data_IF_219373490377
#
_entry.id   IF_219373490377
#
_cell.length_a   1.000
_cell.length_b   1.000
_cell.length_c   1.000
_cell.angle_alpha   90.00
_cell.angle_beta   90.00
_cell.angle_gamma   90.00
#
_symmetry.space_group_name_H-M   'P 1'
#
loop_
_entity.id
_entity.type
_entity.pdbx_description
1 polymer ?
#
# COMPACT_ATOMS: atom_id res chain seq x y z
N UNK A 1 -6.34 17.08 -4.00
CA UNK A 1 -5.31 15.54 -4.49
C UNK A 1 -6.22 14.41 -4.38
N UNK A 2 -6.78 14.19 -3.04
CA UNK A 2 -8.09 13.01 -2.69
C UNK A 2 -8.94 12.97 -3.81
N UNK A 3 -9.82 13.51 -3.93
CA UNK A 3 -11.04 13.30 -5.11
C UNK A 3 -10.78 13.76 -6.56
N UNK A 4 -9.11 13.90 -6.86
CA UNK A 4 -8.34 13.21 -7.95
C UNK A 4 -7.61 12.44 -7.72
N UNK A 5 -7.69 11.78 -7.34
CA UNK A 5 -7.09 10.11 -7.06
C UNK A 5 -7.91 8.46 -6.96
N UNK A 6 -9.25 9.37 -6.97
CA UNK A 6 -10.61 8.76 -7.25
C UNK A 6 -10.20 6.88 -7.98
N UNK A 7 -9.35 7.07 -8.92
CA UNK A 7 -9.36 6.19 -10.06
C UNK A 7 -7.79 5.21 -9.50
N UNK A 8 -6.88 5.66 -8.77
CA UNK A 8 -5.96 5.55 -8.46
C UNK A 8 -6.33 4.00 -7.48
N UNK A 9 -7.22 5.08 -6.18
CA UNK A 9 -7.76 4.23 -5.23
C UNK A 9 -9.03 2.86 -5.94
N UNK A 10 -9.34 3.25 -6.27
CA UNK A 10 -9.98 2.49 -7.12
C UNK A 10 -9.42 1.18 -7.52
N UNK A 11 -7.82 1.57 -8.37
CA UNK A 11 -7.18 0.39 -8.78
C UNK A 11 -6.50 -0.17 -7.85
N UNK A 12 -6.08 0.28 -6.34
CA UNK A 12 -4.96 0.11 -5.72
C UNK A 12 -5.61 -1.42 -4.70
N UNK A 13 -7.37 -0.72 -4.61
CA UNK A 13 -8.07 -1.34 -4.12
C UNK A 13 -8.50 -2.45 -4.25
N UNK A 14 -8.64 -2.77 -5.60
CA UNK A 14 -9.34 -3.44 -6.51
C UNK A 14 -7.85 -4.79 -5.96
N UNK A 15 -6.72 -4.25 -6.44
CA UNK A 15 -5.28 -4.96 -6.62
C UNK A 15 -6.02 -5.91 -5.08
N UNK A 16 -5.67 -5.07 -3.88
CA UNK A 16 -5.76 -5.55 -2.28
C UNK A 16 -7.07 -6.46 -2.48
N UNK A 17 -8.05 -6.38 -3.02
CA UNK A 17 -9.69 -7.26 -2.73
C UNK A 17 -9.68 -8.67 -3.49
N UNK A 18 -8.46 -8.40 -4.76
CA UNK A 18 -7.43 -10.09 -5.29
C UNK A 18 -6.55 -10.42 -5.04
N UNK A 19 -6.01 -9.78 -4.73
CA UNK A 19 -4.66 -10.62 -4.00
C UNK A 19 -4.88 -10.72 -2.46
N UNK A 20 -5.45 -10.13 -1.80
CA UNK A 20 -5.52 -10.25 -0.25
C UNK A 20 -7.26 -9.87 0.00
N UNK A 21 -8.09 -10.74 -0.53
CA UNK A 21 -9.31 -10.27 -0.54
C UNK A 21 -10.04 -10.34 1.16
N UNK A 22 -9.11 -10.93 2.23
CA UNK A 22 -9.47 -10.91 4.00
C UNK A 22 -9.34 -9.92 4.52
N UNK A 23 -8.04 -9.36 3.68
CA UNK A 23 -7.42 -7.69 4.09
C UNK A 23 -8.05 -6.45 3.74
N UNK A 24 -8.73 -6.69 2.42
CA UNK A 24 -9.86 -5.70 1.61
C UNK A 24 -10.61 -5.79 2.56
N UNK A 25 -11.65 -7.05 2.83
CA UNK A 25 -12.75 -6.73 3.68
C UNK A 25 -12.61 -6.36 5.10
N UNK A 26 -11.98 -6.50 6.00
CA UNK A 26 -11.07 -5.84 7.14
C UNK A 26 -10.78 -4.29 7.18
N UNK A 27 -10.19 -3.71 6.10
CA UNK A 27 -9.69 -2.39 5.94
C UNK A 27 -11.24 -1.95 4.93
N UNK A 28 -12.47 -2.49 4.81
CA UNK A 28 -13.27 -2.04 4.14
C UNK A 28 -14.49 -1.60 5.17
N UNK A 29 -14.46 -2.44 6.06
CA UNK A 29 -15.15 -2.18 7.47
C UNK A 29 -14.35 -0.71 8.15
N UNK A 30 -13.19 -1.06 8.39
CA UNK A 30 -12.40 0.05 9.11
C UNK A 30 -13.12 1.62 8.01
N UNK A 31 -12.51 1.49 7.37
CA UNK A 31 -13.07 2.76 5.84
C UNK A 31 -14.25 3.24 6.40
N UNK A 32 -15.36 2.57 6.72
CA UNK A 32 -16.98 2.60 7.06
C UNK A 32 -16.87 3.24 8.50
N UNK A 33 -16.43 2.76 9.47
CA UNK A 33 -16.06 3.25 10.93
C UNK A 33 -15.23 4.68 10.59
N UNK A 34 -13.95 4.83 10.32
CA UNK A 34 -13.73 6.01 9.70
C UNK A 34 -14.11 6.92 9.03
N UNK A 35 -15.20 7.14 8.13
CA UNK A 35 -16.07 7.72 7.53
C UNK A 35 -16.96 8.14 8.44
N UNK A 36 -17.46 7.96 9.72
CA UNK A 36 -18.75 8.15 10.33
C UNK A 36 -17.75 8.82 11.35
N UNK A 37 -16.94 7.98 11.88
CA UNK A 37 -16.01 8.75 12.94
C UNK A 37 -15.64 10.67 12.33
N UNK A 38 -15.43 10.57 11.22
CA UNK A 38 -14.86 11.83 10.98
C UNK A 38 -15.62 12.81 9.80
N UNK A 39 -16.00 13.93 11.02
CA UNK A 39 -17.39 14.67 10.21
C UNK A 39 -16.06 15.89 9.17
N UNK A 40 -15.11 15.91 9.29
CA UNK A 40 -14.21 16.56 7.92
C UNK A 40 -14.67 16.19 7.03
N UNK A 41 -15.18 17.11 5.86
CA UNK A 41 -15.15 17.10 4.10
C UNK A 41 -13.95 16.31 3.89
N UNK A 42 -12.78 16.42 4.22
CA UNK A 42 -11.80 15.41 3.20
C UNK A 42 -11.93 14.02 3.83
N UNK A 43 -12.13 13.83 4.87
CA UNK A 43 -12.50 11.98 4.78
C UNK A 43 -13.59 11.57 3.72
N UNK A 44 -14.69 12.61 3.85
CA UNK A 44 -16.07 11.88 2.82
C UNK A 44 -15.14 12.03 1.31
N UNK A 45 -14.17 12.74 1.18
CA UNK A 45 -13.03 12.34 -0.41
C UNK A 45 -12.01 11.02 -0.33
N UNK A 46 -12.31 10.30 0.49
CA UNK A 46 -11.08 9.41 1.02
C UNK A 46 -12.00 7.94 0.97
N UNK A 47 -11.60 7.67 -0.62
CA UNK A 47 -12.43 6.01 -1.03
C UNK A 47 -11.24 4.59 -1.00
N UNK A 48 -10.03 5.17 -0.85
CA UNK A 48 -9.04 4.28 -0.86
C UNK A 48 -9.82 3.42 0.90
N UNK A 49 -9.34 1.83 1.20
CA UNK A 49 -9.44 1.22 2.27
C UNK A 49 -8.02 1.33 3.06
N UNK A 50 -6.80 1.66 2.12
CA UNK A 50 -5.65 1.97 2.87
C UNK A 50 -6.04 3.19 4.11
N UNK A 51 -5.76 3.14 5.07
CA UNK A 51 -5.79 4.29 5.95
C UNK A 51 -5.02 5.64 5.45
N UNK A 52 -3.31 5.72 5.25
CA UNK A 52 -2.98 6.17 4.46
C UNK A 52 -2.27 6.61 3.28
N UNK A 53 -1.71 7.53 2.50
CA UNK A 53 -1.15 7.52 1.74
C UNK A 53 0.04 8.43 1.42
N UNK A 54 1.18 7.64 1.19
CA UNK A 54 2.86 8.62 1.78
C UNK A 54 3.13 8.83 -0.35
N UNK A 55 3.15 10.38 -0.81
CA UNK A 55 4.05 10.08 -1.63
C UNK A 55 4.97 10.65 -1.66
N UNK A 56 6.31 10.20 -2.50
CA UNK A 56 7.52 9.90 -2.28
C UNK A 56 8.06 10.27 -3.45
N UNK A 57 8.90 11.45 -4.12
CA UNK A 57 9.12 12.53 -5.53
C UNK A 57 10.46 12.41 -5.37
N UNK A 58 11.22 11.56 -6.04
CA UNK A 58 12.79 11.84 -6.48
C UNK A 58 13.38 11.69 -5.18
N UNK A 59 13.01 10.39 -4.05
CA UNK A 59 14.05 9.97 -3.50
C UNK A 59 14.35 8.70 -3.48
N UNK A 60 15.74 8.54 -2.76
CA UNK A 60 15.98 6.93 -2.06
C UNK A 60 15.18 6.81 -0.95
N UNK A 61 14.98 5.67 -1.25
CA UNK A 61 14.18 4.65 -0.34
C UNK A 61 15.59 3.91 0.54
N UNK A 62 15.78 4.20 1.56
CA UNK A 62 17.07 3.19 2.22
C UNK A 62 16.37 1.87 2.86
N UNK A 63 16.84 0.95 2.77
CA UNK A 63 16.94 -0.44 2.67
C UNK A 63 16.04 -0.75 4.49
N UNK A 64 14.99 -0.70 4.56
CA UNK A 64 14.18 -0.89 5.84
C UNK A 64 13.07 -1.48 5.90
N UNK A 65 12.45 -1.91 7.04
CA UNK A 65 10.83 -2.46 7.29
C UNK A 65 10.10 -1.01 7.75
N UNK A 66 9.25 -1.41 7.49
CA UNK A 66 7.94 -0.82 7.99
C UNK A 66 7.47 -1.11 9.13
N UNK A 67 7.35 -0.53 10.18
CA UNK A 67 6.69 -0.24 11.32
C UNK A 67 5.00 -0.18 12.32
N UNK A 68 3.94 0.21 10.62
CA UNK A 68 3.17 1.10 11.14
C UNK A 68 2.15 -0.18 10.92
N UNK A 69 2.09 -1.15 10.26
CA UNK A 69 1.11 -2.49 9.42
C UNK A 69 1.00 -3.47 10.64
N UNK A 70 0.39 -4.96 10.17
CA UNK A 70 0.89 -5.91 10.22
C UNK A 70 1.19 -6.75 9.60
N UNK A 71 2.28 -7.77 9.96
CA UNK A 71 2.99 -8.58 9.54
C UNK A 71 2.21 -9.16 7.92
N UNK A 72 1.48 -9.52 8.00
CA UNK A 72 0.76 -10.30 6.77
C UNK A 72 0.19 -9.18 5.81
N UNK A 73 -0.04 -8.30 6.41
CA UNK A 73 -0.37 -7.30 5.41
C UNK A 73 0.18 -6.61 4.21
N UNK A 74 -0.77 -6.31 3.23
CA UNK A 74 0.14 -5.90 2.10
C UNK A 74 0.05 -4.08 2.19
N UNK A 75 1.30 -3.81 1.74
CA UNK A 75 1.54 -2.19 1.84
C UNK A 75 1.47 -2.54 -0.44
N UNK A 76 0.55 -1.18 -0.76
CA UNK A 76 0.90 -1.53 -2.15
C UNK A 76 1.24 -0.11 -2.91
N UNK A 77 2.51 -0.60 -3.77
CA UNK A 77 3.53 0.92 -3.95
C UNK A 77 2.92 0.70 -5.72
N UNK A 78 2.56 2.11 -5.83
CA UNK A 78 2.49 2.33 -7.62
C UNK A 78 3.40 3.13 -7.66
N UNK A 79 4.39 3.24 -8.86
CA UNK A 79 5.15 4.43 -9.23
C UNK A 79 4.61 4.61 -10.32
N UNK A 80 5.23 5.86 -10.60
CA UNK A 80 5.38 6.62 -12.27
C UNK A 80 5.84 7.28 -12.38
N UNK A 81 6.03 7.98 -13.64
CA UNK A 81 6.67 9.34 -13.90
C UNK A 81 7.57 9.16 -15.36
N UNK A 82 8.38 9.33 -15.33
CA UNK A 82 9.22 10.20 -16.70
C UNK A 82 10.57 9.76 -15.74
N UNK A 83 11.10 8.39 -16.19
CA UNK A 83 12.56 7.76 -15.36
C UNK A 83 13.15 6.32 -15.79
N UNK A 84 14.11 5.89 -16.15
CA UNK A 84 14.20 4.44 -16.78
C UNK A 84 15.08 4.00 -15.01
N UNK A 85 15.58 2.54 -15.39
CA UNK A 85 16.50 1.90 -14.46
C UNK A 85 15.85 1.77 -13.08
N UNK A 86 14.40 1.76 -12.79
CA UNK A 86 13.84 1.89 -11.83
C UNK A 86 13.82 0.19 -10.88
N UNK A 87 14.46 -0.20 -9.85
CA UNK A 87 14.59 -1.17 -8.87
C UNK A 87 13.80 -1.18 -7.53
N UNK A 88 12.98 -2.13 -7.29
CA UNK A 88 12.40 -2.73 -6.32
C UNK A 88 13.67 -4.19 -5.78
N UNK A 89 14.38 -3.29 -4.28
CA UNK A 89 15.35 -5.08 -3.56
C UNK A 89 14.18 -5.22 -2.78
N UNK A 90 14.40 -6.48 -2.53
CA UNK A 90 14.06 -7.30 -1.35
C UNK A 90 15.28 -7.69 -0.89
N UNK A 91 15.93 -6.97 -0.10
CA UNK A 91 17.86 -7.11 0.09
C UNK A 91 17.89 -8.51 1.19
N UNK A 92 16.69 -8.43 1.90
CA UNK A 92 16.53 -9.98 2.78
C UNK A 92 16.40 -11.23 2.22
N UNK A 93 16.43 -11.25 0.80
CA UNK A 93 15.67 -12.63 -0.01
C UNK A 93 16.63 -12.88 -1.15
N UNK A 94 17.63 -11.29 -1.63
CA UNK A 94 18.36 -11.11 -2.22
C UNK A 94 18.06 -10.73 -3.69
N UNK A 95 16.92 -10.70 -4.21
CA UNK A 95 15.65 -10.45 -5.30
C UNK A 95 15.94 -9.07 -5.27
N UNK A 96 16.16 -8.80 -6.48
CA UNK A 96 15.40 -7.09 -7.37
C UNK A 96 14.46 -7.61 -8.10
N UNK A 97 13.38 -6.74 -8.36
CA UNK A 97 12.76 -6.52 -9.10
C UNK A 97 12.49 -5.45 -10.55
N UNK A 98 12.46 -5.42 -11.67
CA UNK A 98 12.50 -4.10 -12.42
C UNK A 98 11.40 -3.48 -11.88
N UNK A 99 11.23 -2.08 -11.27
CA UNK A 99 10.22 -1.69 -10.90
C UNK A 99 10.50 -0.63 -12.21
N UNK A 100 9.66 -0.02 -13.11
CA UNK A 100 9.60 0.86 -14.42
C UNK A 100 8.08 1.75 -14.02
N UNK A 101 8.05 2.83 -14.52
CA UNK A 101 6.72 3.55 -14.83
C UNK A 101 5.39 2.63 -14.87
N UNK A 102 4.42 2.96 -13.85
CA UNK A 102 3.13 1.80 -13.84
C UNK A 102 3.13 1.04 -13.33
N UNK A 103 4.86 -0.20 -12.74
CA UNK A 103 4.15 -0.43 -12.06
C UNK A 103 3.83 -0.57 -10.78
N UNK A 104 3.04 -1.75 -10.26
CA UNK A 104 2.68 -1.53 -9.02
C UNK A 104 3.29 -3.30 -8.02
N UNK A 105 3.70 -2.89 -6.78
CA UNK A 105 4.33 -4.04 -5.89
C UNK A 105 3.40 -4.14 -4.89
N UNK A 106 3.02 -5.49 -4.35
CA UNK A 106 1.82 -5.27 -3.20
C UNK A 106 3.58 -6.35 -2.32
N UNK A 107 3.51 -5.89 -1.21
CA UNK A 107 4.92 -6.59 0.04
C UNK A 107 3.82 -6.55 1.12
N UNK A 108 4.74 -7.28 1.96
CA UNK A 108 4.79 -7.29 3.34
C UNK A 108 5.80 -6.21 3.94
N UNK A 109 5.60 -5.07 3.99
CA UNK A 109 6.60 -3.86 4.42
C UNK A 109 6.95 -4.11 5.56
N UNK A 110 6.07 -4.68 6.70
CA UNK A 110 6.72 -4.84 8.08
C UNK A 110 7.42 -6.50 7.94
N UNK A 111 7.47 -7.23 7.24
CA UNK A 111 7.95 -8.49 7.37
C UNK A 111 9.51 -8.17 6.77
N UNK A 112 9.20 -8.00 5.20
CA UNK A 112 10.13 -7.88 4.08
C UNK A 112 11.28 -6.44 4.35
N UNK A 113 12.31 -6.64 4.41
CA UNK A 113 13.40 -5.24 4.42
C UNK A 113 13.59 -5.04 2.67
N UNK A 114 13.34 -3.88 2.10
CA UNK A 114 13.08 -3.14 1.25
C UNK A 114 13.36 -1.72 0.96
N UNK A 115 13.97 -1.48 -0.27
CA UNK A 115 14.77 -0.67 -0.72
C UNK A 115 14.47 -0.43 -2.04
N UNK A 116 14.43 1.25 -2.41
CA UNK A 116 14.54 1.59 -3.68
C UNK A 116 15.56 2.35 -3.83
N UNK A 117 16.69 2.62 -4.99
CA UNK A 117 17.63 3.07 -5.37
C UNK A 117 17.01 4.53 -6.02
N UNK A 118 18.49 5.38 -6.07
CA UNK A 118 18.08 6.86 -6.93
C UNK A 118 17.92 6.22 -8.40
N UNK A 119 17.10 6.78 -9.30
CA UNK A 119 16.22 6.80 -10.70
C UNK A 119 17.26 7.55 -11.40
N UNK A 120 17.05 7.60 -12.67
CA UNK A 120 17.88 8.13 -13.59
C UNK A 120 16.32 9.04 -14.18
N UNK A 121 15.88 10.31 -13.98
CA UNK A 121 14.85 11.23 -14.53
C UNK A 121 13.69 11.26 -12.82
N UNK A 122 12.36 11.08 -13.36
CA UNK A 122 11.21 11.84 -12.20
C UNK A 122 10.61 10.50 -12.05
N UNK A 123 10.57 10.10 -11.07
CA UNK A 123 9.82 9.09 -10.42
C UNK A 123 9.14 9.68 -9.50
N UNK A 124 7.66 9.38 -9.08
CA UNK A 124 6.89 9.53 -8.36
C UNK A 124 5.82 8.11 -7.63
N UNK A 125 6.62 7.91 -6.12
CA UNK A 125 5.70 7.10 -5.78
C UNK A 125 4.57 7.01 -4.51
N UNK A 126 3.38 6.35 -5.39
CA UNK A 126 2.59 6.42 -4.14
C UNK A 126 2.48 5.21 -3.06
N UNK A 127 2.56 5.51 -1.97
CA UNK A 127 2.75 4.12 -1.10
C UNK A 127 1.57 3.80 -0.21
N UNK A 128 0.64 2.89 -0.57
CA UNK A 128 -0.17 2.94 0.11
C UNK A 128 -0.76 1.80 0.79
N UNK A 129 -0.53 2.42 2.66
CA UNK A 129 0.06 1.96 3.80
C UNK A 129 -1.51 1.80 4.95
N UNK A 130 -1.18 0.68 5.55
CA UNK A 130 -2.62 0.89 6.83
C UNK A 130 -1.76 0.93 8.61
N UNK A 131 -1.99 1.62 9.46
CA UNK A 131 -1.96 2.02 10.39
C UNK A 131 -2.75 0.66 11.48
N UNK A 132 -1.94 -0.05 12.11
CA UNK A 132 -2.46 -0.74 13.48
C UNK A 132 -2.92 -0.35 14.19
N UNK A 133 -2.91 0.80 14.55
CA UNK A 133 -3.45 1.94 15.50
C UNK A 133 -4.83 2.13 15.16
N UNK A 134 -5.04 2.25 13.95
CA UNK A 134 -6.48 2.66 13.60
C UNK A 134 -7.44 1.46 13.27
N UNK A 135 -6.06 0.46 13.25
CA UNK A 135 -7.59 -1.11 12.99
C UNK A 135 -7.92 -1.41 14.70
N UNK A 136 -6.77 -1.24 15.28
CA UNK A 136 -6.91 -1.22 17.04
C UNK A 136 -7.98 -0.50 17.25
N UNK A 137 -8.86 0.46 17.07
CA UNK A 137 -9.44 1.42 17.36
C UNK A 137 -10.74 1.17 16.94
N UNK A 138 -10.75 0.45 15.42
CA UNK A 138 -11.69 0.07 14.84
C UNK A 138 -12.78 -0.86 15.44
N UNK A 139 -11.95 -1.86 16.04
CA UNK A 139 -12.34 -3.27 16.72
C UNK A 139 -11.96 -4.21 15.68
N UNK A 140 -11.39 -4.26 14.38
CA UNK A 140 -11.72 -5.37 13.55
C UNK A 140 -10.92 -6.80 14.16
N UNK A 141 -11.48 -7.34 13.20
CA UNK A 141 -10.90 -9.07 13.30
C UNK A 141 -9.33 -8.47 12.50
N UNK A 142 -8.00 -9.01 13.07
CA UNK A 142 -6.97 -9.12 12.28
C UNK A 142 -6.43 -10.27 10.87
N UNK A 143 -6.48 -9.69 9.72
CA UNK A 143 -6.32 -10.65 8.61
C UNK A 143 -5.14 -11.44 8.90
N UNK A 144 -5.08 -12.78 8.39
CA UNK A 144 -4.32 -13.33 8.59
C UNK A 144 -3.20 -13.34 7.29
N UNK A 145 -2.17 -14.56 6.72
CA UNK A 145 -1.57 -14.24 5.43
C UNK A 145 -2.83 -14.55 4.27
N UNK A 146 -1.94 -13.91 3.52
CA UNK A 146 -3.51 -14.11 1.87
C UNK A 146 -2.74 -15.59 1.56
N UNK A 147 -3.90 -16.34 1.40
CA UNK A 147 -3.91 -17.37 1.08
C UNK A 147 -4.57 -17.51 -0.32
N UNK A 148 -4.18 -18.30 -1.31
CA UNK A 148 -4.04 -18.71 -2.81
C UNK A 148 -5.18 -18.91 -2.58
N UNK A 149 -6.48 -19.38 -3.76
CA UNK A 149 -7.30 -19.96 -3.95
C UNK A 149 -7.33 -21.47 -3.05
N UNK A 150 -8.67 -21.50 -2.41
CA UNK A 150 -8.47 -23.50 -2.27
C UNK A 150 -8.63 -23.97 -3.53
N UNK A 151 -7.68 -24.84 -3.83
CA UNK A 151 -8.34 -25.59 -4.53
C UNK A 151 -8.70 -26.80 -3.91
N UNK A 152 -9.90 -26.41 -4.95
CA UNK A 152 -11.06 -27.49 -4.18
C UNK A 152 -10.96 -29.02 -4.29
#
# INVERSE_FOLDING_TARGET
>A
WAAGSHHLFCLVNLILALTHPQQYAAAREVLGLCKNFHTTPCARLWDSVFTGVGVIANRVTEPHKDTGGYLPWYDILFTAGDYDGGVFNLSALGLQFAYPPGCVIAVCGKLLRHSVPIVDGNRVCSAFYMKQGVQVWAGTCQPEWSRGPKTA
#
